data_IF_945216331511
#
_entry.id   IF_945216331511
#
_cell.length_a   1.000
_cell.length_b   1.000
_cell.length_c   1.000
_cell.angle_alpha   90.00
_cell.angle_beta   90.00
_cell.angle_gamma   90.00
#
_symmetry.space_group_name_H-M   'P 1'
#
loop_
_entity.id
_entity.type
_entity.pdbx_description
1 polymer ?
#
# COMPACT_ATOMS: atom_id res chain seq x y z
N UNK A 1 -38.83 -8.08 -35.66
CA UNK A 1 -38.99 -6.65 -35.11
C UNK A 1 -37.53 -6.57 -34.18
N UNK A 2 -36.66 -5.93 -34.30
CA UNK A 2 -35.66 -5.65 -33.53
C UNK A 2 -36.31 -4.83 -32.75
N UNK A 3 -35.91 -4.81 -31.31
CA UNK A 3 -36.54 -4.09 -30.18
C UNK A 3 -35.02 -3.29 -30.07
N UNK A 4 -35.10 -2.02 -30.18
CA UNK A 4 -34.01 -1.13 -29.96
C UNK A 4 -33.84 -0.91 -28.34
N UNK A 5 -32.62 -1.20 -28.08
CA UNK A 5 -32.56 -0.76 -26.63
C UNK A 5 -32.19 0.63 -26.06
N UNK A 6 -32.60 1.24 -25.39
CA UNK A 6 -32.23 2.64 -25.31
C UNK A 6 -31.11 2.72 -24.67
N UNK A 7 -30.23 3.91 -25.64
CA UNK A 7 -28.72 4.36 -24.96
C UNK A 7 -29.25 4.89 -23.54
N UNK A 8 -28.98 4.70 -22.51
CA UNK A 8 -28.52 5.75 -21.42
C UNK A 8 -28.22 7.22 -21.89
N UNK A 9 -28.45 8.22 -21.56
CA UNK A 9 -28.08 9.45 -21.40
C UNK A 9 -26.90 9.83 -21.04
N UNK A 10 -26.03 9.84 -21.95
CA UNK A 10 -24.35 10.42 -21.78
C UNK A 10 -24.76 11.39 -20.54
N UNK A 11 -23.78 11.05 -19.36
CA UNK A 11 -23.53 11.82 -18.48
C UNK A 11 -22.83 13.63 -18.86
N UNK A 12 -23.51 14.88 -18.43
CA UNK A 12 -22.40 16.00 -18.98
C UNK A 12 -21.43 16.16 -18.59
N UNK A 13 -20.60 16.45 -19.85
CA UNK A 13 -18.96 16.31 -19.84
C UNK A 13 -17.93 17.02 -18.33
N UNK A 14 -19.15 17.99 -17.42
CA UNK A 14 -18.53 18.34 -16.59
C UNK A 14 -18.13 17.48 -15.22
N UNK A 15 -18.35 16.38 -15.32
CA UNK A 15 -18.54 15.43 -14.24
C UNK A 15 -17.03 14.96 -14.34
N UNK A 16 -16.38 14.76 -15.26
CA UNK A 16 -15.21 14.00 -15.54
C UNK A 16 -14.44 14.81 -14.63
N UNK A 17 -13.87 13.74 -13.54
CA UNK A 17 -12.60 13.99 -12.56
C UNK A 17 -11.36 14.14 -13.46
N UNK A 18 -10.95 15.46 -13.97
CA UNK A 18 -10.02 15.62 -14.60
C UNK A 18 -8.75 15.20 -13.42
N UNK A 19 -8.74 14.22 -13.24
CA UNK A 19 -7.22 14.09 -12.16
C UNK A 19 -6.16 14.33 -13.19
N UNK A 20 -5.23 14.75 -13.48
CA UNK A 20 -4.24 14.96 -14.13
C UNK A 20 -3.30 13.65 -14.13
N UNK A 21 -2.84 12.47 -14.83
CA UNK A 21 -2.62 11.68 -14.95
C UNK A 21 -1.34 11.48 -14.39
N UNK A 22 -0.37 12.85 -14.08
CA UNK A 22 1.12 12.97 -13.65
C UNK A 22 1.13 12.92 -11.86
N UNK A 23 0.05 12.76 -11.73
CA UNK A 23 0.30 12.81 -9.71
C UNK A 23 0.05 11.84 -9.48
N UNK A 24 -0.68 10.17 -9.68
CA UNK A 24 -0.78 9.38 -9.17
C UNK A 24 0.49 8.32 -8.95
N UNK A 25 0.36 7.75 -7.88
CA UNK A 25 2.02 7.11 -7.40
C UNK A 25 1.22 6.07 -6.91
N UNK A 26 2.16 4.93 -6.71
CA UNK A 26 2.08 3.65 -5.56
C UNK A 26 2.89 3.86 -4.11
N UNK A 27 1.87 3.80 -3.01
CA UNK A 27 2.62 3.90 -1.84
C UNK A 27 2.94 1.85 -1.51
N UNK A 28 3.97 1.51 -1.83
CA UNK A 28 4.31 0.42 -1.68
C UNK A 28 5.05 0.13 -0.19
N UNK A 29 4.17 -0.79 0.87
CA UNK A 29 4.65 -0.90 2.20
C UNK A 29 4.27 -2.75 2.45
N UNK A 30 5.42 -2.35 2.49
CA UNK A 30 6.54 -4.29 3.27
C UNK A 30 6.52 -4.45 4.67
N UNK A 31 6.63 -5.62 4.94
CA UNK A 31 6.72 -5.80 6.55
C UNK A 31 6.00 -6.68 6.86
N UNK A 32 6.58 -7.28 8.25
CA UNK A 32 5.68 -8.43 8.90
C UNK A 32 4.16 -8.65 9.10
N UNK A 33 3.44 -9.53 9.34
CA UNK A 33 2.13 -9.72 9.66
C UNK A 33 2.07 -9.05 11.26
N UNK A 34 1.33 -8.22 11.34
CA UNK A 34 1.48 -7.11 12.97
C UNK A 34 2.01 -6.09 12.72
N UNK A 35 3.05 -5.62 11.51
CA UNK A 35 3.75 -4.65 11.57
C UNK A 35 2.71 -3.09 11.92
N UNK A 36 1.64 -3.37 11.32
CA UNK A 36 0.60 -2.02 11.44
C UNK A 36 0.28 -1.43 9.82
N UNK A 37 0.69 -2.21 8.93
CA UNK A 37 0.66 -1.14 7.76
C UNK A 37 -0.84 -1.13 7.05
N UNK A 38 -1.97 -2.11 7.34
CA UNK A 38 -3.10 -2.17 6.59
C UNK A 38 -3.78 -1.34 7.67
N UNK A 39 -3.74 -0.70 8.94
CA UNK A 39 -3.96 0.88 9.90
C UNK A 39 -3.32 1.80 9.24
N UNK A 40 -2.17 1.54 8.79
CA UNK A 40 -1.36 3.01 8.05
C UNK A 40 -2.12 3.15 6.91
N UNK A 41 -2.33 2.30 6.55
CA UNK A 41 -2.84 2.29 4.60
C UNK A 41 -4.42 2.73 4.99
N UNK A 42 -5.44 2.56 6.00
CA UNK A 42 -6.42 3.26 6.03
C UNK A 42 -6.45 4.67 6.57
N UNK A 43 -5.01 4.88 7.37
CA UNK A 43 -5.05 6.66 7.97
C UNK A 43 -4.83 7.27 7.06
N UNK A 44 -3.58 6.88 5.89
CA UNK A 44 -3.33 7.46 4.51
C UNK A 44 -4.52 7.60 3.98
N UNK A 45 -5.49 6.65 3.36
CA UNK A 45 -6.34 7.10 2.73
C UNK A 45 -7.22 8.04 3.11
N UNK A 46 -7.31 8.02 4.52
CA UNK A 46 -8.56 9.05 5.00
C UNK A 46 -7.81 10.46 5.04
N UNK A 47 -6.34 10.28 4.98
CA UNK A 47 -5.90 12.22 4.93
C UNK A 47 -5.95 12.35 3.15
N UNK A 48 -5.29 11.41 2.36
CA UNK A 48 -5.40 11.58 0.93
C UNK A 48 -6.90 11.87 0.32
N UNK A 49 -8.12 11.28 0.96
CA UNK A 49 -9.51 11.61 0.56
C UNK A 49 -9.92 13.38 0.96
N UNK A 50 -9.08 13.65 2.67
CA UNK A 50 -9.60 14.80 2.90
C UNK A 50 -9.14 15.74 1.91
N UNK A 51 -7.98 15.42 1.74
CA UNK A 51 -7.30 16.54 0.05
C UNK A 51 -7.83 16.16 -0.67
N UNK A 52 -8.78 15.53 -1.18
CA UNK A 52 -9.53 15.52 -2.80
C UNK A 52 -8.70 14.75 -3.40
N UNK A 53 -7.58 13.51 -2.71
CA UNK A 53 -7.24 12.77 -3.90
C UNK A 53 -7.65 11.97 -3.86
N UNK A 54 -7.96 10.79 -5.15
CA UNK A 54 -8.10 9.95 -5.40
C UNK A 54 -7.17 8.80 -4.90
N UNK A 55 -7.92 8.02 -3.99
CA UNK A 55 -7.30 6.68 -3.69
C UNK A 55 -7.38 5.07 -3.67
N UNK A 56 -6.78 4.35 -3.26
CA UNK A 56 -7.44 2.81 -3.09
C UNK A 56 -6.89 2.14 -2.53
N UNK A 57 -7.03 1.31 -1.30
CA UNK A 57 -5.81 0.36 -0.50
C UNK A 57 -5.90 -0.81 -1.07
N UNK A 58 -5.14 -1.43 -1.07
CA UNK A 58 -4.46 -2.89 -1.72
C UNK A 58 -4.13 -3.63 -0.92
N UNK A 59 -4.93 -4.32 0.25
CA UNK A 59 -4.97 -5.18 1.05
C UNK A 59 -4.61 -6.27 0.86
N UNK A 60 -3.53 -7.00 1.67
CA UNK A 60 -3.00 -8.06 0.76
C UNK A 60 -4.38 -9.29 1.21
N UNK A 61 -5.08 -9.12 2.63
CA UNK A 61 -5.69 -9.66 2.79
C UNK A 61 -7.07 -9.90 2.40
N UNK A 62 -7.07 -8.62 1.79
CA UNK A 62 -8.83 -8.51 1.67
C UNK A 62 -8.52 -8.79 -0.34
N UNK A 63 -7.37 -9.12 -0.70
CA UNK A 63 -7.19 -9.62 -2.12
C UNK A 63 -6.89 -10.98 -2.46
N UNK A 64 -6.89 -11.47 -1.27
CA UNK A 64 -6.82 -13.22 -0.88
C UNK A 64 -8.21 -13.71 -0.93
N UNK A 65 -9.47 -13.05 -0.49
CA UNK A 65 -10.52 -13.27 -0.67
C UNK A 65 -11.21 -13.57 -2.07
N UNK A 66 -10.39 -12.98 -3.12
CA UNK A 66 -11.26 -12.46 -4.32
C UNK A 66 -9.73 -12.51 -5.51
N UNK A 67 -9.14 -11.42 -5.50
CA UNK A 67 -8.17 -11.04 -6.53
C UNK A 67 -7.43 -12.52 -6.97
N UNK A 68 -6.85 -12.89 -5.50
CA UNK A 68 -5.85 -13.72 -5.45
C UNK A 68 -6.10 -14.85 -4.28
N UNK A 69 -7.63 -15.66 -4.74
CA UNK A 69 -8.06 -16.47 -3.69
C UNK A 69 -7.77 -17.77 -4.01
N UNK A 70 -7.49 -18.04 -5.34
CA UNK A 70 -6.73 -19.22 -5.60
C UNK A 70 -4.50 -19.93 -5.83
N UNK A 71 -4.43 -18.74 -4.89
CA UNK A 71 -3.21 -18.66 -4.43
C UNK A 71 -2.86 -18.81 -2.59
N UNK A 72 -1.86 -19.86 -2.28
CA UNK A 72 -1.70 -20.00 -1.30
C UNK A 72 -0.30 -19.23 -0.65
N UNK A 73 0.05 -20.26 0.04
CA UNK A 73 0.98 -18.98 1.01
C UNK A 73 2.93 -19.43 0.05
N UNK A 74 3.17 -20.34 -1.01
CA UNK A 74 4.05 -20.94 -1.37
C UNK A 74 5.17 -19.96 -1.92
N UNK A 75 6.34 -20.16 -1.85
CA UNK A 75 7.57 -19.26 -2.74
C UNK A 75 6.60 -18.21 -3.93
N UNK A 76 6.43 -19.54 -4.92
CA UNK A 76 5.57 -19.18 -5.92
C UNK A 76 4.08 -18.24 -6.29
N UNK A 77 3.39 -18.79 -4.96
CA UNK A 77 1.97 -17.85 -4.70
C UNK A 77 2.59 -16.77 -4.06
N UNK A 78 3.31 -16.63 -3.41
CA UNK A 78 3.45 -15.07 -2.97
C UNK A 78 4.12 -14.14 -3.97
N UNK A 79 5.13 -14.41 -4.74
CA UNK A 79 5.54 -13.99 -6.18
C UNK A 79 4.37 -13.25 -7.54
N UNK A 80 3.66 -14.73 -7.18
CA UNK A 80 2.01 -14.18 -8.68
C UNK A 80 1.21 -13.51 -8.08
N UNK A 81 1.06 -13.38 -6.12
CA UNK A 81 0.41 -12.52 -5.56
C UNK A 81 1.07 -10.65 -5.78
N UNK A 82 2.31 -10.56 -5.46
CA UNK A 82 3.07 -9.18 -6.17
C UNK A 82 2.64 -9.13 -7.04
N UNK A 83 3.04 -10.07 -8.34
CA UNK A 83 2.86 -9.52 -9.50
C UNK A 83 1.23 -9.07 -9.86
N UNK A 84 0.18 -9.85 -9.75
CA UNK A 84 -0.97 -8.99 -9.47
C UNK A 84 -1.20 -7.94 -9.24
N UNK A 85 -1.06 -7.78 -7.61
CA UNK A 85 -1.41 -6.46 -7.29
C UNK A 85 -0.51 -5.01 -7.69
N UNK A 86 0.87 -5.97 -8.36
CA UNK A 86 1.74 -4.43 -9.16
C UNK A 86 0.86 -3.79 -10.25
N UNK A 87 0.34 -5.15 -11.19
CA UNK A 87 -0.49 -4.41 -12.44
C UNK A 87 -1.53 -3.99 -11.91
N UNK A 88 -2.57 -4.24 -11.04
CA UNK A 88 -3.82 -3.52 -10.31
C UNK A 88 -3.21 -2.24 -9.99
N UNK A 89 -2.54 -1.76 -9.08
CA UNK A 89 -1.76 -0.38 -8.78
C UNK A 89 -1.31 -0.03 -9.97
N UNK A 90 -0.76 -0.06 -10.92
CA UNK A 90 -0.31 0.37 -12.45
C UNK A 90 -1.58 1.10 -13.08
N UNK A 91 -2.75 0.13 -12.88
CA UNK A 91 -3.69 0.44 -13.65
C UNK A 91 -4.66 1.49 -12.72
N UNK A 92 -4.51 1.59 -11.34
CA UNK A 92 -4.59 2.49 -10.74
C UNK A 92 -4.25 3.51 -10.90
N UNK A 93 -2.62 3.77 -11.22
CA UNK A 93 -1.88 4.93 -11.37
C UNK A 93 -2.64 5.61 -12.67
N UNK A 94 -2.18 4.85 -14.09
CA UNK A 94 -2.88 5.18 -15.27
C UNK A 94 -4.31 5.80 -15.19
N UNK A 95 -4.99 5.30 -14.11
CA UNK A 95 -6.54 6.26 -14.23
C UNK A 95 -6.45 7.19 -13.17
N UNK A 96 -5.01 7.91 -12.76
CA UNK A 96 -5.47 8.93 -11.97
C UNK A 96 -5.27 8.83 -10.49
N UNK A 97 -5.83 7.50 -9.65
CA UNK A 97 -5.46 7.10 -8.81
C UNK A 97 -4.68 6.71 -7.64
N UNK A 98 -4.36 6.88 -6.80
CA UNK A 98 -3.24 6.71 -5.87
C UNK A 98 -3.52 5.06 -5.23
N UNK A 99 -2.28 4.20 -5.43
CA UNK A 99 -2.22 2.73 -5.08
C UNK A 99 -1.49 3.01 -3.49
N UNK A 100 -2.03 2.78 -2.29
CA UNK A 100 -2.08 2.28 -1.09
C UNK A 100 -1.45 1.03 -0.68
N UNK A 101 -0.19 0.09 -1.50
CA UNK A 101 -0.48 -1.23 -0.96
C UNK A 101 0.04 -1.77 0.00
N UNK A 102 -0.64 -2.52 0.79
CA UNK A 102 -0.41 -3.23 2.17
C UNK A 102 0.04 -4.63 2.46
N UNK A 103 1.32 -5.29 1.69
CA UNK A 103 1.81 -6.61 1.66
C UNK A 103 2.77 -6.99 2.49
N UNK A 104 3.09 -7.97 3.15
CA UNK A 104 3.96 -8.63 3.48
C UNK A 104 5.08 -8.39 2.59
N UNK A 105 5.03 -9.15 1.18
CA UNK A 105 5.96 -8.57 0.13
C UNK A 105 7.65 -9.16 0.68
N UNK A 106 7.86 -9.88 0.95
CA UNK A 106 8.91 -11.06 1.84
C UNK A 106 10.23 -10.79 1.10
N UNK A 107 10.36 -10.76 -0.14
CA UNK A 107 11.48 -11.20 -1.15
C UNK A 107 11.73 -9.98 -1.98
N UNK A 108 12.63 -9.06 -1.86
CA UNK A 108 13.56 -8.56 -2.80
C UNK A 108 13.29 -8.75 -4.23
N UNK A 109 13.33 -9.71 -4.83
CA UNK A 109 13.00 -9.93 -5.91
C UNK A 109 11.37 -9.50 -6.51
N UNK A 110 10.83 -9.91 -5.89
CA UNK A 110 8.93 -9.74 -6.37
C UNK A 110 8.92 -8.01 -5.33
N UNK A 111 9.47 -7.56 -4.83
CA UNK A 111 9.10 -6.29 -4.76
C UNK A 111 10.06 -5.23 -5.90
N UNK A 112 11.12 -6.12 -6.37
CA UNK A 112 11.63 -5.32 -7.47
C UNK A 112 11.03 -5.24 -8.87
N UNK A 113 10.61 -6.67 -9.12
CA UNK A 113 9.51 -7.00 -9.95
C UNK A 113 8.55 -6.06 -10.36
N UNK A 114 7.82 -5.54 -9.06
CA UNK A 114 6.63 -4.61 -8.09
C UNK A 114 7.21 -3.35 -9.25
N UNK A 115 8.00 -2.93 -9.00
CA UNK A 115 8.64 -1.75 -9.18
C UNK A 115 8.58 -1.70 -10.68
N UNK A 116 9.32 -2.44 -11.14
CA UNK A 116 9.26 -2.99 -12.75
C UNK A 116 7.89 -2.35 -13.46
N UNK A 117 7.11 -3.34 -12.77
CA UNK A 117 5.74 -3.06 -13.44
C UNK A 117 5.14 -2.04 -13.10
N UNK A 118 5.23 -1.16 -11.82
CA UNK A 118 4.43 -0.09 -11.65
C UNK A 118 5.01 1.11 -12.24
N UNK A 119 6.53 0.89 -12.43
CA UNK A 119 7.43 2.48 -13.08
C UNK A 119 8.28 2.34 -11.42
N UNK A 120 9.52 2.68 -12.01
CA UNK A 120 10.89 3.04 -11.19
C UNK A 120 10.40 4.77 -10.11
N UNK A 121 9.85 5.54 -11.26
CA UNK A 121 9.07 6.69 -10.86
C UNK A 121 8.07 6.82 -9.88
N UNK A 122 6.89 6.18 -10.28
CA UNK A 122 5.69 5.95 -9.37
C UNK A 122 5.58 5.19 -8.40
N UNK A 123 6.55 4.23 -7.85
CA UNK A 123 6.49 3.44 -7.04
C UNK A 123 7.49 4.12 -5.47
N UNK A 124 6.50 4.18 -4.47
CA UNK A 124 7.60 4.58 -3.27
C UNK A 124 7.17 3.10 -2.36
N UNK A 125 8.68 2.77 -2.04
CA UNK A 125 8.82 1.24 -1.47
C UNK A 125 8.71 2.07 0.11
N UNK A 126 7.50 1.41 1.05
CA UNK A 126 7.95 1.48 2.53
C UNK A 126 8.12 0.74 3.63
N UNK A 127 9.26 0.44 4.60
CA UNK A 127 9.20 -0.75 5.09
C UNK A 127 9.04 -0.28 6.48
N UNK A 128 7.49 -1.05 6.73
CA UNK A 128 6.95 -1.15 8.02
C UNK A 128 8.30 -1.74 8.70
N UNK A 129 9.12 -1.71 9.59
CA UNK A 129 10.08 -2.29 10.02
C UNK A 129 9.84 -2.79 11.30
N UNK A 130 8.23 -2.54 11.93
CA UNK A 130 8.09 -2.89 13.02
C UNK A 130 9.00 -4.10 13.80
N UNK A 131 9.49 -4.09 15.43
CA UNK A 131 10.78 -5.62 15.91
C UNK A 131 9.32 -7.14 15.17
N UNK A 132 9.98 -7.67 15.28
CA UNK A 132 9.31 -9.16 15.40
C UNK A 132 7.73 -9.35 16.78
N UNK A 133 9.12 -9.26 17.90
CA UNK A 133 8.84 -9.54 19.21
C UNK A 133 7.35 -8.76 18.94
N UNK A 134 7.19 -7.34 19.01
CA UNK A 134 5.79 -6.38 18.61
C UNK A 134 4.85 -6.94 17.68
N UNK A 135 4.97 -7.17 16.73
CA UNK A 135 4.22 -8.12 15.46
C UNK A 135 3.77 -9.43 16.59
N UNK A 136 4.37 -10.15 17.40
CA UNK A 136 4.03 -11.49 17.86
C UNK A 136 2.73 -11.00 18.92
N UNK A 137 3.37 -9.67 19.71
CA UNK A 137 2.61 -9.45 21.04
C UNK A 137 1.17 -9.11 20.23
N UNK A 138 1.11 -8.44 19.65
CA UNK A 138 0.05 -7.76 18.68
C UNK A 138 -1.20 -9.10 18.08
N UNK A 139 -0.33 -9.65 17.26
CA UNK A 139 -0.74 -10.83 16.44
C UNK A 139 -2.30 -10.87 16.27
N UNK A 140 -2.69 -9.96 15.63
CA UNK A 140 -4.43 -9.49 15.21
C UNK A 140 -5.30 -10.47 14.47
N UNK A 141 -4.65 -11.25 14.28
CA UNK A 141 -5.03 -12.43 13.31
C UNK A 141 -4.84 -13.88 13.62
N UNK A 142 -4.20 -14.30 14.93
CA UNK A 142 -3.86 -15.49 15.27
C UNK A 142 -2.82 -16.52 14.19
N UNK A 143 -1.70 -15.22 14.10
CA UNK A 143 -0.67 -16.40 12.98
C UNK A 143 0.20 -16.35 13.26
N UNK A 144 0.89 -15.66 14.86
CA UNK A 144 2.48 -16.29 15.20
C UNK A 144 1.96 -17.33 16.45
N UNK A 145 0.61 -16.93 16.46
CA UNK A 145 -0.10 -18.26 18.09
C UNK A 145 -0.29 -19.73 17.06
N UNK A 146 -0.78 -19.61 15.46
CA UNK A 146 -0.69 -20.98 14.62
C UNK A 146 0.28 -21.39 14.24
N UNK A 147 2.00 -20.44 14.28
CA UNK A 147 2.18 -20.62 13.61
C UNK A 147 3.74 -21.76 14.60
N UNK A 148 3.50 -20.96 15.62
CA UNK A 148 3.83 -22.04 16.94
C UNK A 148 3.38 -23.11 17.19
N UNK A 149 2.11 -23.08 17.13
CA UNK A 149 1.58 -24.78 16.98
C UNK A 149 1.64 -25.27 15.90
N UNK A 150 2.67 -25.13 15.26
CA UNK A 150 2.91 -26.11 13.92
C UNK A 150 1.92 -25.86 12.70
N UNK A 151 1.14 -24.89 12.94
CA UNK A 151 -0.17 -25.36 11.97
C UNK A 151 0.09 -24.38 10.63
N UNK A 152 1.13 -23.35 10.52
CA UNK A 152 1.60 -22.86 9.57
C UNK A 152 2.68 -22.24 9.20
N UNK A 153 3.53 -23.87 8.30
CA UNK A 153 4.71 -23.91 8.50
C UNK A 153 5.17 -22.90 7.38
N UNK A 154 5.04 -22.15 6.52
CA UNK A 154 5.66 -20.79 6.25
C UNK A 154 5.31 -19.59 6.17
N UNK A 155 4.90 -19.20 7.55
CA UNK A 155 4.60 -18.21 8.34
C UNK A 155 6.15 -17.48 8.14
N UNK A 156 6.40 -16.34 7.31
CA UNK A 156 6.79 -15.26 7.26
C UNK A 156 7.87 -14.94 8.49
N UNK A 157 8.85 -14.81 8.88
CA UNK A 157 9.17 -14.38 10.02
C UNK A 157 9.42 -15.10 11.28
N UNK A 158 9.14 -16.44 10.89
CA UNK A 158 9.37 -17.71 11.89
C UNK A 158 9.64 -18.63 10.99
N UNK A 159 9.21 -19.21 10.21
CA UNK A 159 9.64 -20.31 9.39
C UNK A 159 10.24 -19.92 8.25
N UNK A 160 9.51 -18.76 7.25
CA UNK A 160 10.11 -18.22 5.96
C UNK A 160 10.58 -17.23 6.23
N UNK A 161 11.76 -16.88 5.05
CA UNK A 161 12.53 -15.76 5.54
C UNK A 161 12.10 -14.45 5.25
N UNK A 162 12.18 -13.14 5.69
CA UNK A 162 12.11 -11.23 5.38
C UNK A 162 13.11 -11.25 4.82
N UNK A 163 13.17 -10.67 4.06
CA UNK A 163 14.57 -10.05 3.28
C UNK A 163 14.27 -8.27 3.25
N UNK A 164 14.96 -7.58 4.08
CA UNK A 164 14.94 -5.97 4.23
C UNK A 164 14.68 -5.19 3.35
N UNK A 165 14.23 -4.67 3.02
CA UNK A 165 14.48 -3.36 1.46
C UNK A 165 16.02 -2.90 2.21
N UNK A 166 16.61 -2.28 1.13
CA UNK A 166 18.16 -1.51 1.05
C UNK A 166 17.69 -0.49 2.13
N UNK A 167 19.06 0.65 2.53
CA UNK A 167 19.00 1.48 3.92
C UNK A 167 18.72 2.44 3.46
N UNK A 168 18.45 3.01 1.94
CA UNK A 168 17.73 4.26 1.64
C UNK A 168 16.68 3.92 1.51
N UNK A 169 15.57 2.77 2.21
CA UNK A 169 14.03 3.16 1.94
C UNK A 169 13.49 3.41 3.36
N UNK A 170 12.57 4.19 2.51
CA UNK A 170 12.05 4.66 4.28
C UNK A 170 11.46 3.95 5.37
N UNK A 171 11.85 3.86 6.41
CA UNK A 171 11.83 2.77 7.69
C UNK A 171 10.74 3.92 8.64
N UNK A 172 9.72 2.95 8.76
CA UNK A 172 8.31 3.29 9.73
C UNK A 172 8.25 1.59 10.32
N UNK A 173 8.93 2.68 11.58
CA UNK A 173 8.70 1.79 13.07
C UNK A 173 7.54 1.97 13.98
N UNK A 174 6.39 1.52 13.93
CA UNK A 174 5.12 1.29 14.40
C UNK A 174 4.82 1.18 15.80
N UNK A 175 5.99 0.45 16.63
CA UNK A 175 6.15 0.66 18.28
C UNK A 175 6.87 1.82 18.59
N UNK A 176 7.22 2.77 17.70
CA UNK A 176 8.27 4.11 18.72
C UNK A 176 6.91 5.44 18.12
N UNK A 177 6.46 5.15 17.36
CA UNK A 177 5.32 6.41 16.75
C UNK A 177 4.36 5.94 16.92
N UNK A 178 3.07 7.31 17.07
CA UNK A 178 1.50 6.36 16.52
C UNK A 178 1.51 6.30 15.23
N UNK A 179 -0.29 5.93 15.07
CA UNK A 179 -0.44 6.15 13.39
C UNK A 179 -0.74 7.56 12.81
N UNK A 180 -0.90 8.06 13.55
CA UNK A 180 -0.67 9.93 12.87
C UNK A 180 0.68 9.91 12.08
N UNK A 181 1.53 10.02 13.52
CA UNK A 181 2.66 10.57 13.15
C UNK A 181 3.52 9.63 11.89
N UNK A 182 3.31 8.64 11.96
CA UNK A 182 3.69 7.40 11.22
C UNK A 182 3.29 8.02 9.84
N UNK A 183 2.07 7.94 9.46
CA UNK A 183 1.37 8.41 8.35
C UNK A 183 1.67 9.46 7.51
N UNK A 184 1.77 10.83 8.65
CA UNK A 184 2.66 11.72 8.12
C UNK A 184 3.59 11.96 7.58
N UNK A 185 4.99 10.90 8.37
CA UNK A 185 6.16 10.67 7.88
C UNK A 185 5.96 9.71 6.34
N UNK A 186 5.01 9.39 5.89
CA UNK A 186 5.16 8.67 5.11
C UNK A 186 4.53 9.85 3.55
N UNK A 187 3.48 10.25 4.25
CA UNK A 187 3.10 11.17 2.71
C UNK A 187 3.83 12.43 2.87
N UNK A 188 4.50 13.38 3.59
CA UNK A 188 5.67 13.75 3.61
C UNK A 188 6.72 13.49 2.68
N UNK A 189 7.59 12.74 2.94
CA UNK A 189 8.14 11.59 1.88
C UNK A 189 8.18 11.34 0.63
N UNK A 190 6.19 11.44 0.33
CA UNK A 190 6.21 11.26 -1.19
C UNK A 190 5.26 12.40 -1.64
N UNK A 191 5.78 13.45 -0.61
CA UNK A 191 5.90 15.09 -1.38
C UNK A 191 4.19 15.30 -1.59
N UNK A 192 3.14 14.57 -0.60
CA UNK A 192 1.90 14.94 -0.58
C UNK A 192 1.52 16.31 -0.15
N UNK A 193 2.49 16.33 1.04
CA UNK A 193 2.63 17.88 2.09
C UNK A 193 3.83 18.33 1.73
N UNK A 194 4.01 19.81 1.06
CA UNK A 194 4.87 20.75 0.98
C UNK A 194 5.19 21.15 2.55
N UNK A 195 6.22 20.85 2.81
CA UNK A 195 6.47 21.09 4.20
C UNK A 195 6.31 23.01 4.64
N UNK A 196 5.26 22.96 5.25
CA UNK A 196 5.26 24.25 5.65
C UNK A 196 6.49 24.67 6.67
N UNK A 197 7.11 25.10 5.84
CA UNK A 197 8.41 25.77 6.27
C UNK A 197 7.82 27.33 6.52
N UNK A 198 7.24 27.50 7.46
CA UNK A 198 6.96 28.81 8.10
C UNK A 198 7.56 29.99 7.33
N UNK A 199 7.19 30.91 6.69
CA UNK A 199 7.38 32.46 6.39
C UNK A 199 5.99 32.64 6.26
N UNK A 200 6.28 33.23 7.60
CA UNK A 200 5.59 34.23 8.21
C UNK A 200 6.45 35.66 7.53
N UNK A 201 5.68 36.10 6.53
CA UNK A 201 5.90 37.29 5.66
C UNK A 201 5.04 38.47 7.05
N UNK A 202 5.47 39.02 7.43
CA UNK A 202 5.50 40.16 8.37
C UNK A 202 4.92 41.37 7.19
N UNK A 203 3.54 41.79 6.83
CA UNK A 203 3.25 42.88 6.20
C UNK A 203 3.11 43.93 7.31
N UNK A 204 3.74 44.49 7.83
CA UNK A 204 3.67 46.02 8.53
C UNK A 204 4.58 46.99 7.30
N UNK A 205 3.20 47.15 6.79
CA UNK A 205 2.91 49.14 6.40
C UNK A 205 2.06 49.54 5.47
#
# INVERSE_FOLDING_TARGET
MHASIPVSPSLPDTQRFALAPSEAFTIWMTGLSGAGKSTLAQEMQSRLRQHGRACYVLDGDVLRDGLSSDLGFSREDRCEQVRRVAHVARILNEAGVVAIVALVSPYRADRQLAREIIGAGAMHEVWVCTPLQVCQTRDPKGLYQRASAGLLPAMTGVAAPYEPPPESTLRIDTSRHDVSTCASRILDAVGIYPCMNGSQHDVRR
#
